data_IF_152689712874
#
_entry.id   IF_152689712874
#
_cell.length_a   1.000
_cell.length_b   1.000
_cell.length_c   1.000
_cell.angle_alpha   90.00
_cell.angle_beta   90.00
_cell.angle_gamma   90.00
#
_symmetry.space_group_name_H-M   'P 1'
#
loop_
_entity.id
_entity.type
_entity.pdbx_description
1 polymer ?
#
# COMPACT_ATOMS: atom_id res chain seq x y z
N UNK A 1 -4.36 -17.08 -15.20
CA UNK A 1 -4.98 -16.38 -15.58
C UNK A 1 -4.38 -14.85 -16.46
N UNK A 2 -3.54 -15.21 -17.88
CA UNK A 2 -3.28 -14.16 -18.07
C UNK A 2 -3.75 -12.65 -18.37
N UNK A 3 -4.28 -11.64 -17.28
CA UNK A 3 -4.40 -10.34 -17.47
C UNK A 3 -3.75 -9.41 -17.98
N UNK A 4 -3.55 -9.39 -19.59
CA UNK A 4 -2.97 -8.56 -20.02
C UNK A 4 -3.05 -7.41 -19.46
N UNK A 5 -3.04 -6.55 -18.90
CA UNK A 5 -3.32 -5.13 -18.61
C UNK A 5 -3.05 -3.99 -20.12
N UNK A 6 -4.13 -3.51 -20.30
CA UNK A 6 -3.94 -2.45 -20.73
C UNK A 6 -3.09 -1.41 -20.89
N UNK A 7 -1.81 -1.61 -21.69
CA UNK A 7 -0.92 -0.92 -21.11
C UNK A 7 -0.84 0.77 -21.18
N UNK A 8 -1.84 1.12 -22.04
CA UNK A 8 -2.22 2.68 -21.88
C UNK A 8 -2.85 3.17 -20.41
N UNK A 9 -4.30 1.97 -20.08
CA UNK A 9 -4.91 2.29 -19.15
C UNK A 9 -4.16 2.16 -17.77
N UNK A 10 -2.97 1.68 -17.57
CA UNK A 10 -2.37 1.25 -16.81
C UNK A 10 -1.44 2.65 -16.54
N UNK A 11 -0.46 3.09 -17.97
CA UNK A 11 0.30 4.23 -17.67
C UNK A 11 -0.23 5.39 -17.18
N UNK A 12 -2.00 5.44 -17.60
CA UNK A 12 -2.55 6.94 -17.26
C UNK A 12 -2.99 6.72 -15.81
N UNK A 13 -3.17 6.05 -15.14
CA UNK A 13 -3.17 5.17 -13.73
C UNK A 13 -2.35 5.30 -12.95
N UNK A 14 -0.85 4.84 -13.42
CA UNK A 14 0.24 5.56 -13.10
C UNK A 14 0.84 6.66 -12.82
N UNK A 15 0.30 7.63 -13.54
CA UNK A 15 0.54 9.07 -13.68
C UNK A 15 -0.06 9.80 -12.90
N UNK A 16 -1.68 9.18 -13.05
CA UNK A 16 -2.68 9.69 -11.67
C UNK A 16 -2.47 9.91 -10.22
N UNK A 17 -1.60 8.25 -9.80
CA UNK A 17 -1.11 7.99 -8.73
C UNK A 17 0.24 8.39 -8.33
N UNK A 18 1.54 9.13 -9.01
CA UNK A 18 2.51 9.76 -9.23
C UNK A 18 2.15 11.22 -9.10
N UNK A 19 1.04 11.80 -9.74
CA UNK A 19 0.53 13.33 -9.55
C UNK A 19 0.04 12.92 -7.49
N UNK A 20 -0.46 12.17 -7.44
CA UNK A 20 -1.16 12.18 -6.38
C UNK A 20 -0.85 11.38 -5.07
N UNK A 21 0.63 11.10 -5.27
CA UNK A 21 0.94 10.21 -4.01
C UNK A 21 1.35 10.85 -3.10
N UNK A 22 2.07 12.17 -3.06
CA UNK A 22 2.19 13.28 -1.59
C UNK A 22 1.27 13.23 -0.83
N UNK A 23 0.09 13.64 -1.34
CA UNK A 23 -1.64 13.64 -0.99
C UNK A 23 -1.89 12.76 -0.40
N UNK A 24 -1.84 11.64 -1.35
CA UNK A 24 -1.99 10.19 -0.37
C UNK A 24 -1.41 9.85 0.57
N UNK A 25 -0.36 9.39 0.36
CA UNK A 25 0.28 9.49 1.30
C UNK A 25 0.59 9.92 2.73
N UNK A 26 -0.06 11.22 2.78
CA UNK A 26 0.39 12.58 3.61
C UNK A 26 -1.02 11.89 4.21
N UNK A 27 -2.00 12.21 3.74
CA UNK A 27 -3.68 11.33 4.74
C UNK A 27 -3.80 10.28 5.36
N UNK A 28 -3.53 9.20 4.16
CA UNK A 28 -2.84 7.76 4.71
C UNK A 28 -2.28 7.37 6.32
N UNK A 29 -0.45 8.03 6.01
CA UNK A 29 -0.27 7.51 7.04
C UNK A 29 -0.84 8.41 8.22
N UNK A 30 -1.14 9.88 8.23
CA UNK A 30 -2.17 10.26 9.21
C UNK A 30 -3.13 9.74 10.02
N UNK A 31 -4.35 8.97 8.90
CA UNK A 31 -5.27 8.48 9.39
C UNK A 31 -4.87 6.97 10.08
N UNK A 32 -3.62 6.16 9.63
CA UNK A 32 -3.12 5.06 10.14
C UNK A 32 -2.29 5.56 11.31
N UNK A 33 -1.68 6.54 11.71
CA UNK A 33 -1.27 7.20 13.52
C UNK A 33 -2.26 6.99 14.32
N UNK A 34 -3.21 8.22 13.41
CA UNK A 34 -4.51 7.96 14.55
C UNK A 34 -5.19 6.89 15.22
N UNK A 35 -5.13 5.69 14.27
CA UNK A 35 -5.90 4.30 14.16
C UNK A 35 -4.79 3.82 14.85
N UNK A 36 -3.79 3.26 15.08
CA UNK A 36 -2.60 2.82 15.52
C UNK A 36 -1.70 2.98 15.91
N UNK A 37 -2.00 3.78 17.19
CA UNK A 37 -0.65 4.69 18.08
C UNK A 37 0.10 3.95 18.38
N UNK A 38 -0.08 2.25 18.63
CA UNK A 38 1.15 1.30 18.99
C UNK A 38 2.27 1.36 18.12
N UNK A 39 1.55 1.61 16.69
CA UNK A 39 2.67 1.64 15.58
C UNK A 39 4.00 2.41 15.84
N UNK A 40 3.71 3.58 16.56
CA UNK A 40 4.41 4.75 17.04
C UNK A 40 5.75 3.92 18.20
N UNK A 41 5.01 2.84 19.06
CA UNK A 41 5.79 2.98 20.38
C UNK A 41 6.58 1.93 19.84
N UNK A 42 6.29 0.74 18.77
CA UNK A 42 7.03 -0.42 18.89
C UNK A 42 8.31 0.01 18.47
N UNK A 43 8.29 1.08 17.59
CA UNK A 43 9.70 1.51 17.25
C UNK A 43 10.80 2.19 18.46
N UNK A 44 10.56 1.89 19.92
CA UNK A 44 11.34 2.30 20.34
C UNK A 44 13.04 2.84 20.39
N UNK A 45 12.58 4.23 19.65
CA UNK A 45 13.24 4.94 19.20
C UNK A 45 13.36 6.27 19.83
N UNK A 46 14.24 6.51 21.19
CA UNK A 46 14.29 7.45 22.14
C UNK A 46 13.92 8.53 21.18
N UNK A 47 13.10 9.59 21.30
CA UNK A 47 12.80 10.78 21.14
C UNK A 47 12.53 11.31 19.30
N UNK A 48 11.40 11.09 19.27
CA UNK A 48 11.01 12.75 18.72
C UNK A 48 9.57 12.04 17.86
N UNK A 49 8.06 13.00 18.30
CA UNK A 49 6.62 13.11 17.48
C UNK A 49 6.95 13.24 15.95
N UNK A 50 8.13 13.84 15.66
CA UNK A 50 8.33 13.97 14.08
C UNK A 50 8.85 12.63 13.69
N UNK A 51 9.63 11.37 14.34
CA UNK A 51 10.03 10.55 13.44
C UNK A 51 8.83 9.40 13.50
N UNK A 52 7.90 8.99 14.17
CA UNK A 52 6.92 8.45 13.87
C UNK A 52 6.19 8.65 12.59
N UNK A 53 5.53 10.13 12.33
CA UNK A 53 5.15 10.56 11.38
C UNK A 53 6.22 10.24 9.80
N UNK A 54 6.96 10.26 10.20
CA UNK A 54 8.05 10.22 8.99
C UNK A 54 8.13 8.80 8.83
N UNK A 55 8.13 8.24 9.96
CA UNK A 55 8.11 6.20 9.44
C UNK A 55 6.80 5.90 8.66
N UNK A 56 5.30 6.06 9.50
CA UNK A 56 4.03 5.87 8.52
C UNK A 56 4.45 6.35 7.42
N UNK A 57 4.91 6.96 7.00
CA UNK A 57 4.82 8.28 5.56
C UNK A 57 6.05 7.39 4.74
N UNK A 58 7.16 7.38 5.48
CA UNK A 58 8.06 6.46 4.71
C UNK A 58 7.37 4.91 3.83
N UNK A 59 6.41 4.52 5.27
CA UNK A 59 5.93 3.21 4.47
C UNK A 59 4.87 3.49 3.34
N UNK A 60 3.91 4.11 3.87
CA UNK A 60 2.81 4.87 2.68
C UNK A 60 3.87 4.70 1.87
N UNK A 61 4.26 5.97 1.70
CA UNK A 61 5.61 5.59 0.17
C UNK A 61 5.88 4.81 -0.39
N UNK A 62 6.78 3.83 0.22
CA UNK A 62 6.93 2.72 -0.09
C UNK A 62 5.85 1.82 -0.66
N UNK A 63 4.89 1.98 -0.08
CA UNK A 63 3.66 1.40 -0.74
C UNK A 63 3.09 1.92 -2.20
N UNK A 64 2.52 3.13 -2.14
CA UNK A 64 2.65 4.04 -3.42
C UNK A 64 3.66 3.89 -4.05
N UNK A 65 4.85 3.88 -3.97
CA UNK A 65 6.04 3.11 -5.24
C UNK A 65 5.67 2.05 -6.31
N UNK A 66 5.39 1.20 -4.82
CA UNK A 66 4.89 -0.28 -5.54
C UNK A 66 3.80 -0.17 -6.33
N UNK A 67 2.83 0.38 -6.01
CA UNK A 67 1.88 0.18 -6.61
C UNK A 67 2.29 0.45 -8.18
N UNK A 68 2.64 2.14 -8.17
CA UNK A 68 3.03 2.71 -9.46
C UNK A 68 4.23 2.26 -10.34
N UNK A 69 4.80 1.17 -9.78
CA UNK A 69 5.69 0.01 -10.33
C UNK A 69 4.96 -1.47 -10.62
N UNK A 70 4.12 -1.72 -9.98
CA UNK A 70 3.43 -2.54 -10.65
C UNK A 70 2.50 -2.06 -12.10
N UNK A 71 2.04 -0.98 -11.79
CA UNK A 71 1.62 -0.58 -12.81
C UNK A 71 2.57 -0.43 -14.26
N UNK A 72 3.71 0.05 -14.13
CA UNK A 72 4.49 0.98 -15.19
C UNK A 72 5.12 -0.51 -15.89
N UNK A 73 5.17 -1.61 -15.17
CA UNK A 73 6.24 -3.09 -15.26
C UNK A 73 4.95 -3.89 -15.63
N UNK A 74 3.10 -3.67 -15.80
CA UNK A 74 2.74 -4.69 -15.82
C UNK A 74 2.62 -5.66 -14.62
N UNK A 75 3.43 -5.72 -13.81
CA UNK A 75 3.86 -6.94 -12.88
C UNK A 75 3.11 -7.12 -11.65
N UNK A 76 2.24 -7.51 -11.51
CA UNK A 76 1.36 -7.56 -10.05
C UNK A 76 2.38 -8.54 -9.17
N UNK A 77 3.09 -9.56 -9.32
CA UNK A 77 4.05 -10.54 -9.16
C UNK A 77 5.31 -9.69 -8.48
N UNK A 78 5.62 -8.47 -9.02
CA UNK A 78 6.43 -7.78 -8.14
C UNK A 78 6.18 -7.64 -6.02
N UNK A 79 4.77 -7.37 -6.37
CA UNK A 79 3.98 -6.64 -4.99
C UNK A 79 4.28 -8.41 -4.40
N UNK A 80 4.26 -9.36 -4.81
CA UNK A 80 4.75 -10.69 -4.02
C UNK A 80 5.86 -10.82 -3.27
N UNK A 81 6.77 -10.08 -4.37
CA UNK A 81 7.86 -10.83 -4.09
C UNK A 81 8.60 -9.51 -2.90
N UNK A 82 8.46 -8.35 -3.23
CA UNK A 82 8.71 -7.08 -2.40
C UNK A 82 7.27 -7.30 -1.04
N UNK A 83 6.72 -8.05 -1.14
CA UNK A 83 5.89 -7.85 0.69
C UNK A 83 5.92 -9.41 0.92
N UNK A 84 6.85 -10.49 0.23
CA UNK A 84 7.53 -11.55 1.27
C UNK A 84 8.37 -11.28 1.77
N UNK A 85 9.29 -10.45 0.77
CA UNK A 85 11.02 -9.83 1.43
C UNK A 85 10.74 -9.28 3.09
N UNK A 86 9.82 -8.05 2.69
CA UNK A 86 9.58 -7.41 3.56
C UNK A 86 9.11 -7.80 4.81
N UNK A 87 7.75 -8.84 4.63
CA UNK A 87 7.17 -9.15 5.47
C UNK A 87 7.91 -10.11 6.75
N UNK A 88 9.32 -10.71 7.01
CA UNK A 88 9.82 -11.17 8.60
C UNK A 88 10.30 -9.65 9.29
N UNK A 89 10.56 -8.18 8.75
CA UNK A 89 11.27 -7.45 9.26
C UNK A 89 9.82 -6.53 9.52
N UNK A 90 8.62 -6.34 8.80
CA UNK A 90 7.52 -5.90 9.24
C UNK A 90 6.97 -6.50 10.70
N UNK A 91 6.80 -8.02 10.71
CA UNK A 91 6.33 -8.51 11.71
C UNK A 91 6.80 -8.38 12.77
N UNK A 92 8.19 -8.45 12.89
CA UNK A 92 9.25 -7.93 14.16
C UNK A 92 8.61 -6.46 14.78
N UNK A 93 8.03 -5.76 14.17
CA UNK A 93 8.14 -4.42 14.24
C UNK A 93 6.44 -4.23 14.88
N UNK A 94 6.03 -5.47 15.18
CA UNK A 94 4.42 -5.64 15.85
C UNK A 94 3.34 -5.22 14.77
N UNK A 95 3.90 -4.90 13.91
CA UNK A 95 2.52 -5.00 12.47
C UNK A 95 2.12 -5.65 11.91
N UNK A 96 0.75 -6.00 12.32
CA UNK A 96 -0.21 -6.87 12.15
C UNK A 96 -0.97 -6.98 10.62
N UNK A 97 -1.67 -8.28 10.27
CA UNK A 97 -2.40 -8.34 9.12
C UNK A 97 -3.32 -7.14 8.94
N UNK A 98 -4.04 -6.71 10.33
CA UNK A 98 -4.19 -5.78 10.30
C UNK A 98 -4.08 -4.42 9.71
N UNK A 99 -3.00 -3.75 10.36
CA UNK A 99 -2.48 -2.63 10.15
C UNK A 99 -2.13 -2.48 8.46
N UNK A 100 -1.58 -4.02 7.62
CA UNK A 100 -0.98 -3.95 6.33
C UNK A 100 -3.09 -4.09 5.71
N UNK A 101 -3.78 -4.96 5.72
CA UNK A 101 -4.88 -4.55 5.28
C UNK A 101 -5.85 -3.46 5.21
N UNK A 102 -5.40 -2.64 6.60
CA UNK A 102 -6.37 -1.35 6.82
C UNK A 102 -5.66 -0.47 5.84
N UNK A 103 -3.96 -0.40 6.02
CA UNK A 103 -3.42 0.90 5.52
C UNK A 103 -3.77 0.77 3.52
N UNK A 104 -4.05 -0.73 3.26
CA UNK A 104 -4.35 -1.06 1.69
C UNK A 104 -5.51 -0.62 1.04
N UNK A 105 -6.87 -0.89 2.28
CA UNK A 105 -8.07 -0.08 2.05
C UNK A 105 -7.51 1.35 1.88
N UNK A 106 -7.22 1.75 2.54
CA UNK A 106 -7.45 3.45 3.08
C UNK A 106 -6.59 4.16 1.43
N UNK A 107 -5.75 3.68 1.19
CA UNK A 107 -4.55 3.92 0.11
C UNK A 107 -5.98 3.67 -1.13
N UNK A 108 -6.56 3.02 -1.51
CA UNK A 108 -7.46 2.26 -2.29
C UNK A 108 -8.39 2.96 -2.43
N UNK A 109 -9.05 3.73 -0.85
CA UNK A 109 -10.52 4.73 -0.71
C UNK A 109 -9.38 6.09 -1.44
N UNK A 110 -8.29 6.62 -1.12
CA UNK A 110 -7.89 7.73 -1.92
C UNK A 110 -7.74 7.63 -3.02
N UNK A 111 -7.42 6.83 -3.90
CA UNK A 111 -7.10 6.71 -4.99
C UNK A 111 -8.31 6.39 -5.67
N UNK A 112 -9.76 5.95 -5.41
CA UNK A 112 -10.88 6.22 -5.76
C UNK A 112 -11.43 7.33 -6.09
N UNK A 113 -10.53 8.59 -5.16
CA UNK A 113 -10.85 9.68 -5.59
C UNK A 113 -10.53 10.67 -6.63
N UNK A 114 -9.84 9.90 -6.69
CA UNK A 114 -8.91 10.42 -8.16
C UNK A 114 -10.14 10.74 -9.19
N UNK A 115 -9.95 11.24 -10.42
CA UNK A 115 -10.74 11.79 -11.41
C UNK A 115 -10.63 10.58 -12.47
N UNK A 116 -11.04 9.52 -12.30
CA UNK A 116 -10.43 8.30 -13.02
C UNK A 116 -11.73 7.71 -14.10
N UNK A 117 -11.53 7.39 -14.99
CA UNK A 117 -12.33 6.65 -15.84
C UNK A 117 -12.63 5.30 -15.89
N UNK A 118 -13.38 4.57 -16.27
CA UNK A 118 -13.89 3.80 -16.33
C UNK A 118 -13.23 2.05 -16.19
N UNK A 119 -12.04 2.58 -17.27
CA UNK A 119 -11.26 1.31 -17.50
C UNK A 119 -10.43 1.22 -15.80
N UNK A 120 -9.51 2.40 -15.83
CA UNK A 120 -9.28 2.63 -14.92
C UNK A 120 -9.47 2.50 -13.18
N UNK A 121 -10.99 3.01 -13.33
CA UNK A 121 -11.67 2.10 -11.92
C UNK A 121 -11.71 0.96 -11.77
N UNK A 122 -11.96 0.06 -12.85
CA UNK A 122 -11.61 -1.34 -13.09
C UNK A 122 -10.63 -1.67 -12.91
N UNK A 123 -9.47 -1.36 -13.27
CA UNK A 123 -8.04 -1.40 -12.96
C UNK A 123 -7.45 -1.33 -11.25
N UNK A 124 -8.47 -0.36 -10.55
CA UNK A 124 -8.28 -0.46 -9.38
C UNK A 124 -8.88 -1.05 -8.55
N UNK A 125 -10.01 -1.69 -8.83
CA UNK A 125 -10.25 -2.70 -8.32
C UNK A 125 -9.94 -4.24 -8.01
N UNK A 126 -9.35 -4.13 -9.56
CA UNK A 126 -8.36 -5.72 -9.82
C UNK A 126 -7.36 -5.93 -8.98
N UNK A 127 -6.54 -4.10 -8.68
CA UNK A 127 -5.29 -4.41 -8.08
C UNK A 127 -5.89 -4.14 -6.57
N UNK A 128 -6.70 -4.00 -5.85
CA UNK A 128 -7.11 -3.45 -4.94
C UNK A 128 -7.76 -5.17 -4.50
N UNK A 129 -8.19 -5.71 -5.03
CA UNK A 129 -8.55 -7.40 -4.40
C UNK A 129 -7.47 -7.80 -4.51
N UNK A 130 -6.19 -8.25 -5.62
CA UNK A 130 -5.13 -8.85 -5.79
C UNK A 130 -4.04 -8.02 -4.07
N UNK A 131 -3.88 -7.14 -3.88
CA UNK A 131 -3.32 -6.76 -3.20
C UNK A 131 -3.91 -7.29 -1.40
N UNK A 132 -5.37 -7.20 -1.16
CA UNK A 132 -5.90 -8.04 -0.01
C UNK A 132 -6.12 -9.27 -0.19
N UNK A 133 -5.82 -9.96 -1.20
CA UNK A 133 -5.71 -11.37 -0.91
C UNK A 133 -4.07 -11.95 -0.99
N UNK A 134 -3.10 -11.11 -1.15
CA UNK A 134 -1.76 -10.72 -0.92
C UNK A 134 -1.51 -10.73 0.26
N UNK A 135 -1.90 -9.57 1.33
CA UNK A 135 -1.19 -9.33 2.58
C UNK A 135 -2.27 -10.52 3.33
N UNK A 136 -3.15 -11.08 3.00
CA UNK A 136 -4.13 -12.24 3.75
C UNK A 136 -2.97 -13.10 3.44
N UNK A 137 -2.25 -13.46 2.67
CA UNK A 137 -1.47 -14.71 2.16
C UNK A 137 -0.37 -14.74 3.05
N UNK A 138 0.13 -13.30 3.03
CA UNK A 138 1.15 -13.62 3.49
C UNK A 138 1.75 -13.19 5.39
N UNK A 139 0.38 -12.42 5.42
CA UNK A 139 0.22 -11.76 7.15
C UNK A 139 -0.69 -12.65 7.92
N UNK A 140 -1.43 -13.47 7.10
CA UNK A 140 -2.54 -14.67 7.68
C UNK A 140 -1.97 -15.84 7.66
N UNK A 141 -0.67 -16.68 7.50
CA UNK A 141 -0.94 -18.07 6.95
C UNK A 141 -1.65 -18.80 7.94
N UNK A 142 -2.36 -19.87 6.89
CA UNK A 142 -3.22 -21.04 7.65
C UNK A 142 -2.85 -21.49 8.93
N UNK A 143 -2.61 -21.45 10.32
CA UNK A 143 -2.76 -22.30 11.24
C UNK A 143 -1.89 -21.62 12.30
N UNK A 144 -2.90 -20.28 12.61
CA UNK A 144 -2.66 -19.55 14.09
C UNK A 144 -3.54 -19.84 14.99
#
# INVERSE_FOLDING_TARGET
>A
MNQQIDSQTAARLAAHLDRARPMICERVSAKMMLAFPELAATLQLESAPSLEQRLSKVATERFCEMLRAILVFEAFELADQELRWAHPIIVRQGVTYQHQATMVRWVFEEVRRLPLDAAEKNLVYELEQYLNNLVRTIFQPAGS
#
